data_IF_472324834898
#
_entry.id   IF_472324834898
#
_cell.length_a   1.000
_cell.length_b   1.000
_cell.length_c   1.000
_cell.angle_alpha   90.00
_cell.angle_beta   90.00
_cell.angle_gamma   90.00
#
_symmetry.space_group_name_H-M   'P 1'
#
loop_
_entity.id
_entity.type
_entity.pdbx_description
1 polymer ?
#
# COMPACT_ATOMS: atom_id res chain seq x y z
N UNK A 1 4.21 -13.02 -17.36
CA UNK A 1 2.81 -12.44 -17.31
C UNK A 1 2.65 -11.71 -16.18
N UNK A 2 1.99 -10.79 -16.17
CA UNK A 2 1.53 -9.80 -15.32
C UNK A 2 -0.11 -10.85 -14.41
N UNK A 3 0.23 -10.12 -13.13
CA UNK A 3 -1.32 -11.00 -12.05
C UNK A 3 -2.28 -10.19 -12.45
N UNK A 4 -3.52 -11.10 -13.22
CA UNK A 4 -4.42 -10.61 -13.23
C UNK A 4 -5.42 -9.45 -12.15
N UNK A 5 -5.02 -9.89 -10.75
CA UNK A 5 -5.36 -8.87 -10.03
C UNK A 5 -4.61 -7.44 -9.95
N UNK A 6 -3.27 -7.73 -10.05
CA UNK A 6 -2.37 -6.11 -9.98
C UNK A 6 -2.90 -5.61 -11.67
N UNK A 7 -3.41 -6.19 -12.84
CA UNK A 7 -3.73 -5.32 -13.91
C UNK A 7 -5.37 -4.51 -13.68
N UNK A 8 -6.09 -5.25 -12.67
CA UNK A 8 -7.44 -5.05 -12.41
C UNK A 8 -7.13 -3.70 -11.33
N UNK A 9 -6.24 -3.48 -11.03
CA UNK A 9 -5.94 -1.81 -10.38
C UNK A 9 -5.78 -0.83 -11.05
N UNK A 10 -5.01 -0.53 -12.66
CA UNK A 10 -5.80 0.30 -13.52
C UNK A 10 -6.83 0.91 -13.80
N UNK A 11 -8.25 -0.09 -13.02
CA UNK A 11 -9.43 0.38 -13.32
C UNK A 11 -9.93 1.23 -12.54
N UNK A 12 -9.68 1.18 -11.23
CA UNK A 12 -9.80 2.00 -10.10
C UNK A 12 -9.97 3.44 -10.36
N UNK A 13 -11.09 4.10 -10.87
CA UNK A 13 -11.70 5.56 -10.79
C UNK A 13 -10.47 6.41 -10.17
N UNK A 14 -10.01 7.41 -10.82
CA UNK A 14 -9.09 8.07 -10.24
C UNK A 14 -7.61 7.44 -10.33
N UNK A 15 -7.58 6.48 -10.80
CA UNK A 15 -5.68 5.42 -10.47
C UNK A 15 -4.72 5.96 -11.47
N UNK A 16 -3.57 6.61 -10.24
CA UNK A 16 -2.22 7.05 -10.56
C UNK A 16 -1.22 6.24 -10.96
N UNK A 17 -1.25 4.99 -10.30
CA UNK A 17 -0.24 4.21 -10.09
C UNK A 17 -0.44 2.91 -9.30
N UNK A 18 0.36 2.00 -9.38
CA UNK A 18 0.20 0.92 -8.65
C UNK A 18 1.63 0.26 -8.22
N UNK A 19 1.90 -0.81 -7.30
CA UNK A 19 2.63 -1.67 -7.11
C UNK A 19 2.35 -2.82 -6.25
N UNK A 20 3.13 -4.01 -6.51
CA UNK A 20 3.21 -4.86 -5.49
C UNK A 20 4.26 -5.49 -4.76
N UNK A 21 4.44 -5.72 -3.77
CA UNK A 21 5.48 -5.79 -2.46
C UNK A 21 5.31 -7.48 -1.98
N UNK A 22 6.51 -8.06 -1.88
CA UNK A 22 6.81 -8.93 -0.90
C UNK A 22 6.51 -8.12 1.15
N UNK A 23 5.26 -8.85 1.27
CA UNK A 23 5.30 -8.87 2.87
C UNK A 23 6.12 -9.17 3.77
N UNK A 24 7.29 -9.93 2.83
CA UNK A 24 8.51 -10.34 4.32
C UNK A 24 9.10 -9.41 4.04
N UNK A 25 9.61 -8.48 3.22
CA UNK A 25 11.02 -7.87 3.04
C UNK A 25 10.70 -6.66 2.41
N UNK A 26 9.60 -6.25 1.71
CA UNK A 26 9.00 -5.39 1.50
C UNK A 26 9.68 -4.89 -0.51
N UNK A 27 9.79 -5.98 -0.74
CA UNK A 27 10.89 -6.45 -2.15
C UNK A 27 9.63 -5.89 -3.26
N UNK A 28 10.38 -5.21 -4.00
CA UNK A 28 9.33 -4.61 -5.39
C UNK A 28 9.09 -5.76 -6.23
N UNK A 29 7.83 -6.63 -6.67
CA UNK A 29 7.57 -7.68 -7.58
C UNK A 29 6.96 -6.82 -8.87
N UNK A 30 5.92 -5.98 -8.80
CA UNK A 30 5.61 -5.20 -10.00
C UNK A 30 5.08 -4.08 -9.90
N UNK A 31 5.50 -3.29 -10.91
CA UNK A 31 5.16 -1.79 -10.64
C UNK A 31 4.58 -1.41 -12.07
N UNK A 32 3.85 -0.26 -11.79
CA UNK A 32 3.05 0.40 -13.26
C UNK A 32 4.14 1.69 -13.60
N UNK A 33 4.06 1.87 -14.54
CA UNK A 33 5.10 2.77 -15.20
C UNK A 33 5.73 4.24 -14.60
N UNK A 34 4.15 4.97 -13.29
CA UNK A 34 4.64 6.15 -13.02
C UNK A 34 5.12 5.89 -11.51
N UNK A 35 5.59 4.38 -10.99
CA UNK A 35 5.44 3.94 -9.67
C UNK A 35 6.92 4.87 -9.09
N UNK A 36 7.26 5.25 -8.05
CA UNK A 36 8.24 5.96 -7.44
C UNK A 36 8.57 4.90 -6.46
N UNK A 37 10.07 4.81 -6.46
CA UNK A 37 10.58 3.46 -5.27
C UNK A 37 10.49 4.44 -3.73
N UNK A 38 10.62 5.24 -3.64
CA UNK A 38 10.50 5.89 -2.76
C UNK A 38 9.12 5.77 -1.58
N UNK A 39 7.89 6.08 -2.55
CA UNK A 39 6.78 5.07 -1.99
C UNK A 39 6.61 3.58 -1.93
N UNK A 40 7.25 2.99 -2.36
CA UNK A 40 7.14 1.24 -1.82
C UNK A 40 8.40 1.46 -0.49
N UNK A 41 8.82 1.81 -0.17
CA UNK A 41 9.27 1.40 0.85
C UNK A 41 8.83 2.49 2.53
N UNK A 42 7.88 3.49 1.78
CA UNK A 42 7.02 4.26 2.65
C UNK A 42 5.73 3.35 3.31
N UNK A 43 5.39 2.89 1.90
CA UNK A 43 4.14 2.02 2.42
C UNK A 43 4.37 0.74 3.27
N UNK A 44 5.57 -0.25 2.58
CA UNK A 44 6.07 -1.02 3.76
C UNK A 44 6.37 -0.83 4.55
N UNK A 45 6.51 0.12 5.12
CA UNK A 45 7.08 0.81 7.05
C UNK A 45 5.94 1.08 7.12
N UNK A 46 4.84 1.48 6.81
CA UNK A 46 3.43 1.90 6.95
C UNK A 46 2.73 0.66 7.45
N UNK A 47 2.71 -0.60 6.61
CA UNK A 47 1.96 -1.99 6.75
C UNK A 47 2.97 -2.71 8.05
N UNK A 48 4.14 -2.11 7.86
CA UNK A 48 4.98 -3.13 8.64
C UNK A 48 4.99 -2.48 10.75
N UNK A 49 4.73 -1.16 10.82
CA UNK A 49 4.51 -0.53 11.88
C UNK A 49 2.99 -0.85 12.33
N UNK A 50 2.15 -0.97 11.35
CA UNK A 50 0.28 -0.80 11.81
C UNK A 50 0.45 -2.77 11.67
N UNK A 51 1.11 -3.43 11.55
CA UNK A 51 1.04 -5.19 11.89
C UNK A 51 1.57 -5.17 13.24
N UNK A 52 2.72 -4.41 13.85
CA UNK A 52 2.83 -4.58 15.12
C UNK A 52 1.70 -3.72 15.93
N UNK A 53 1.29 -2.90 15.28
CA UNK A 53 0.12 -2.62 16.22
C UNK A 53 -1.38 -3.48 16.60
N UNK A 54 -1.80 -4.44 15.59
CA UNK A 54 -2.43 -5.18 15.22
C UNK A 54 -2.16 -6.43 16.44
N UNK A 55 -0.53 -6.36 16.60
CA UNK A 55 -0.06 -8.12 17.63
C UNK A 55 -0.31 -6.94 19.32
N UNK A 56 -0.22 -6.21 19.41
CA UNK A 56 -0.57 -5.55 20.81
C UNK A 56 -1.95 -4.98 21.00
N UNK A 57 -2.68 -5.05 20.38
CA UNK A 57 -4.07 -5.29 20.41
C UNK A 57 -4.97 -6.33 20.95
N UNK A 58 -6.32 -6.77 21.83
CA UNK A 58 -6.55 -7.72 21.71
C UNK A 58 -7.00 -8.80 20.95
N UNK A 59 -6.96 -10.03 21.00
CA UNK A 59 -7.02 -11.30 19.53
C UNK A 59 -8.51 -11.27 18.87
N UNK A 60 -9.54 -10.24 19.57
CA UNK A 60 -10.83 -10.16 18.88
C UNK A 60 -10.55 -8.77 17.56
N UNK A 61 -9.36 -8.49 17.76
CA UNK A 61 -9.49 -6.93 17.28
C UNK A 61 -8.09 -7.11 16.04
N UNK A 62 -7.33 -8.01 16.65
CA UNK A 62 -5.78 -8.03 15.46
C UNK A 62 -6.16 -8.47 13.51
N UNK A 63 -7.24 -8.85 13.61
CA UNK A 63 -7.99 -9.36 12.37
C UNK A 63 -8.79 -8.32 11.82
N UNK A 64 -8.85 -7.08 12.07
CA UNK A 64 -9.59 -5.96 11.66
C UNK A 64 -8.72 -5.30 10.76
N UNK A 65 -7.49 -5.12 11.05
CA UNK A 65 -6.74 -4.18 9.84
C UNK A 65 -6.91 -4.64 8.70
N UNK A 66 -7.84 -3.97 7.42
CA UNK A 66 -7.85 -5.09 6.33
C UNK A 66 -7.42 -3.72 5.20
N UNK A 67 -7.18 -2.54 5.65
CA UNK A 67 -6.71 -1.74 4.32
C UNK A 67 -6.25 -0.35 5.61
N UNK A 68 -5.05 0.35 4.94
CA UNK A 68 -4.77 1.62 5.49
C UNK A 68 -4.84 2.44 4.17
N UNK A 69 -5.17 3.79 4.64
CA UNK A 69 -5.58 5.00 3.70
C UNK A 69 -4.60 6.19 3.94
N UNK A 70 -3.68 6.87 3.84
CA UNK A 70 -3.25 7.67 3.80
C UNK A 70 -3.75 9.44 3.01
N UNK A 71 -4.49 10.15 3.39
CA UNK A 71 -4.73 11.10 2.78
C UNK A 71 -3.88 12.66 3.28
N UNK A 72 -3.67 12.87 1.85
CA UNK A 72 -3.00 14.33 1.56
C UNK A 72 -3.53 15.59 1.06
N UNK A 73 -4.25 16.69 2.09
CA UNK A 73 -4.75 17.77 1.12
C UNK A 73 -3.48 18.58 0.34
N UNK A 74 -3.59 18.58 -0.51
CA UNK A 74 -3.00 19.58 -1.70
C UNK A 74 -3.43 20.66 -1.62
N UNK A 75 -2.82 21.87 -0.48
CA UNK A 75 -3.30 23.00 0.04
C UNK A 75 -2.53 23.74 -1.45
N UNK A 76 -3.44 24.16 -2.02
CA UNK A 76 -2.77 24.97 -3.88
C UNK A 76 -3.23 26.18 -3.01
N UNK A 77 -1.63 26.55 -2.73
CA UNK A 77 -1.47 28.13 -2.92
C UNK A 77 -1.60 28.79 -3.95
N UNK A 78 -2.77 29.77 -3.86
CA UNK A 78 -3.26 30.78 -4.98
C UNK A 78 -2.39 31.96 -4.94
#
# INVERSE_FOLDING_TARGET
MSDSAFDSLANIPSHISSFSSSANDGSILQTTPNYRPETGLAAYQLLSDSSQLGKSTPEIQQDKLKRITGKCDIQFNN
#
